data_IF_785651433169
#
_entry.id   IF_785651433169
#
_cell.length_a   1.000
_cell.length_b   1.000
_cell.length_c   1.000
_cell.angle_alpha   90.00
_cell.angle_beta   90.00
_cell.angle_gamma   90.00
#
_symmetry.space_group_name_H-M   'P 1'
#
loop_
_entity.id
_entity.type
_entity.pdbx_description
1 polymer ?
#
# COMPACT_ATOMS: atom_id res chain seq x y z
N UNK A 1 -10.23 -2.84 25.67
CA UNK A 1 -12.34 -2.51 25.58
C UNK A 1 -11.48 -2.32 24.36
N UNK A 2 -11.88 -3.26 23.35
CA UNK A 2 -11.77 -3.34 21.59
C UNK A 2 -12.91 -2.35 21.32
N UNK A 3 -12.84 -1.71 20.37
CA UNK A 3 -14.02 -0.97 20.12
C UNK A 3 -14.38 -1.73 18.42
N UNK A 4 -15.36 -1.83 18.35
CA UNK A 4 -15.82 -2.99 16.81
C UNK A 4 -15.50 -1.88 15.54
N UNK A 5 -14.94 -1.55 14.31
CA UNK A 5 -14.81 -0.34 13.39
C UNK A 5 -15.54 -1.12 12.57
N UNK A 6 -16.54 0.15 12.90
CA UNK A 6 -17.32 0.62 11.92
C UNK A 6 -16.82 1.29 10.59
N UNK A 7 -17.06 0.83 9.36
CA UNK A 7 -16.76 1.54 8.01
C UNK A 7 -18.05 2.43 6.98
N UNK A 8 -18.19 3.33 6.79
CA UNK A 8 -18.97 3.64 6.00
C UNK A 8 -18.27 4.29 4.14
N UNK A 9 -18.45 3.66 3.57
CA UNK A 9 -17.75 4.43 2.12
C UNK A 9 -19.20 5.18 1.38
N UNK A 10 -18.57 6.39 1.20
CA UNK A 10 -19.67 7.29 0.05
C UNK A 10 -18.64 7.20 -1.00
N UNK A 11 -19.54 7.01 -2.33
CA UNK A 11 -19.18 6.86 -3.55
C UNK A 11 -20.11 6.38 -4.77
N UNK A 12 -20.57 7.17 -5.42
CA UNK A 12 -21.89 7.41 -6.22
C UNK A 12 -20.90 7.89 -7.60
N UNK A 13 -20.48 6.97 -8.60
CA UNK A 13 -20.48 7.29 -10.31
C UNK A 13 -21.13 6.13 -10.85
N UNK A 14 -21.90 6.47 -11.72
CA UNK A 14 -22.89 6.04 -12.24
C UNK A 14 -21.88 6.00 -14.38
N UNK A 15 -21.90 4.76 -14.40
CA UNK A 15 -22.03 4.11 -15.52
C UNK A 15 -21.98 2.72 -15.81
N UNK A 16 -23.41 1.72 -15.72
CA UNK A 16 -23.79 0.35 -15.93
C UNK A 16 -22.91 -0.57 -14.62
N UNK A 17 -22.92 0.30 -13.78
CA UNK A 17 -22.50 -0.18 -12.27
C UNK A 17 -22.57 -1.59 -12.13
N UNK A 18 -21.67 -2.43 -12.60
CA UNK A 18 -21.86 -4.00 -11.44
C UNK A 18 -21.88 -3.52 -10.01
N UNK A 19 -22.55 -4.00 -9.33
CA UNK A 19 -22.72 -3.86 -7.83
C UNK A 19 -21.32 -4.38 -6.81
N UNK A 20 -20.98 -4.11 -6.76
CA UNK A 20 -19.92 -4.27 -5.79
C UNK A 20 -20.36 -4.35 -4.53
N UNK A 21 -20.66 -5.77 -4.30
CA UNK A 21 -20.69 -6.78 -2.71
C UNK A 21 -19.64 -6.67 -2.03
N UNK A 22 -19.07 -5.95 -0.63
CA UNK A 22 -18.15 -6.21 0.48
C UNK A 22 -18.43 -8.01 0.85
N UNK A 23 -17.84 -9.01 0.85
CA UNK A 23 -18.22 -9.93 2.13
C UNK A 23 -16.70 -9.73 3.10
N UNK A 24 -17.06 -10.05 3.90
CA UNK A 24 -15.99 -10.42 5.03
C UNK A 24 -15.38 -11.84 5.01
N UNK A 25 -13.86 -11.76 4.66
CA UNK A 25 -13.40 -13.44 4.33
C UNK A 25 -13.17 -14.00 5.97
N UNK A 26 -12.71 -13.01 7.09
CA UNK A 26 -12.28 -13.15 8.03
C UNK A 26 -10.72 -12.72 8.26
N UNK A 27 -9.98 -13.31 9.08
CA UNK A 27 -9.04 -12.74 9.84
C UNK A 27 -7.46 -13.82 9.67
N UNK A 28 -6.54 -13.41 9.61
CA UNK A 28 -5.60 -14.64 9.97
C UNK A 28 -4.22 -13.42 10.85
N UNK A 29 -3.78 -14.01 11.73
CA UNK A 29 -3.03 -13.73 13.07
C UNK A 29 -1.94 -13.75 11.91
N UNK A 30 -0.54 -12.99 13.09
CA UNK A 30 0.97 -13.68 12.91
C UNK A 30 1.29 -15.27 13.06
N UNK A 31 0.59 -16.15 14.03
CA UNK A 31 0.69 -17.23 14.10
C UNK A 31 0.29 -18.47 13.43
N UNK A 32 -0.79 -17.58 12.53
CA UNK A 32 -1.48 -18.32 11.48
C UNK A 32 -2.20 -19.22 12.11
N UNK A 33 -3.00 -18.22 13.34
CA UNK A 33 -4.68 -18.59 13.88
C UNK A 33 -5.51 -17.33 13.14
N UNK A 34 -6.96 -17.60 13.61
CA UNK A 34 -7.54 -16.54 13.03
C UNK A 34 -8.90 -17.55 12.09
N UNK A 35 -9.89 -16.51 12.29
CA UNK A 35 -11.21 -17.28 11.22
C UNK A 35 -10.76 -17.89 10.08
N UNK A 36 -10.07 -17.31 8.74
CA UNK A 36 -9.68 -17.46 7.64
C UNK A 36 -8.24 -18.00 7.93
N UNK A 37 -7.93 -18.84 8.86
CA UNK A 37 -6.59 -19.47 8.89
C UNK A 37 -6.50 -20.96 7.81
N UNK A 38 -7.34 -21.30 8.07
CA UNK A 38 -7.90 -22.45 7.50
C UNK A 38 -8.66 -22.72 5.75
N UNK A 39 -8.47 -21.23 5.30
CA UNK A 39 -9.42 -21.28 4.50
C UNK A 39 -8.06 -21.00 2.86
N UNK A 40 -8.88 -22.03 2.11
CA UNK A 40 -7.96 -21.70 0.67
C UNK A 40 -8.34 -20.75 -0.14
N UNK A 41 -7.74 -19.97 -0.93
CA UNK A 41 -7.99 -19.00 -1.56
C UNK A 41 -8.54 -19.61 -3.07
N UNK A 42 -8.39 -20.86 -3.43
CA UNK A 42 -9.58 -21.28 -4.36
C UNK A 42 -10.79 -21.64 -4.02
N UNK A 43 -11.21 -21.41 -2.65
CA UNK A 43 -12.68 -21.75 -2.05
C UNK A 43 -12.87 -20.40 -1.71
N UNK A 44 -12.46 -19.34 -2.20
CA UNK A 44 -13.67 -17.98 -1.87
C UNK A 44 -14.07 -17.69 -2.83
N UNK A 45 -14.09 -17.98 -4.10
CA UNK A 45 -15.14 -18.12 -5.26
C UNK A 45 -15.01 -16.77 -5.96
N UNK A 46 -13.51 -16.19 -5.97
CA UNK A 46 -13.49 -15.32 -6.79
C UNK A 46 -13.28 -15.53 -8.48
N UNK A 47 -13.11 -14.90 -9.25
CA UNK A 47 -13.62 -15.27 -10.38
C UNK A 47 -12.19 -13.39 -11.02
N UNK A 48 -11.29 -13.51 -12.35
CA UNK A 48 -10.55 -12.80 -12.94
C UNK A 48 -11.51 -11.09 -13.06
N UNK A 49 -10.73 -10.49 -12.36
CA UNK A 49 -11.77 -9.10 -12.25
C UNK A 49 -11.74 -8.42 -10.87
N UNK A 50 -11.99 -9.93 -10.07
CA UNK A 50 -12.61 -9.32 -8.84
C UNK A 50 -11.35 -8.55 -7.99
N UNK A 51 -11.60 -7.97 -7.06
CA UNK A 51 -10.66 -7.12 -6.05
C UNK A 51 -11.48 -7.89 -4.30
N UNK A 52 -9.87 -8.26 -3.96
CA UNK A 52 -9.85 -8.36 -2.64
C UNK A 52 -9.19 -7.19 -1.56
N UNK A 53 -10.12 -7.17 -0.32
CA UNK A 53 -8.96 -5.87 0.28
C UNK A 53 -8.34 -6.57 1.11
N UNK A 54 -7.14 -6.73 1.44
CA UNK A 54 -6.10 -7.56 2.67
C UNK A 54 -5.86 -5.80 3.48
N UNK A 55 -5.90 -5.88 4.93
CA UNK A 55 -5.61 -5.00 5.86
C UNK A 55 -4.31 -5.69 6.80
N UNK A 56 -2.83 -5.12 6.80
CA UNK A 56 -2.21 -5.09 7.46
C UNK A 56 -2.19 -4.69 8.43
N UNK A 57 -2.30 -4.48 9.76
CA UNK A 57 -2.31 -3.95 10.73
C UNK A 57 -0.97 -3.60 11.66
N UNK A 58 -0.16 -3.62 11.80
CA UNK A 58 0.80 -3.18 13.11
C UNK A 58 1.08 -2.19 13.43
N UNK A 59 -0.48 -1.09 13.60
CA UNK A 59 -0.34 0.47 14.05
C UNK A 59 -0.46 1.31 13.11
N UNK A 60 -0.21 0.66 11.82
CA UNK A 60 -0.44 1.73 10.67
C UNK A 60 -2.05 1.38 9.93
N UNK A 61 -2.80 0.80 9.90
CA UNK A 61 -3.80 -0.02 9.36
C UNK A 61 -3.64 0.31 7.50
N UNK A 62 -2.88 0.12 6.83
CA UNK A 62 -2.52 -0.16 5.92
C UNK A 62 -3.38 -1.43 5.19
N UNK A 63 -4.39 -0.67 3.91
CA UNK A 63 -4.70 -1.44 3.00
C UNK A 63 -4.66 -2.17 1.96
N UNK A 64 -4.51 -2.76 1.07
CA UNK A 64 -4.25 -3.45 0.28
C UNK A 64 -5.21 -3.27 -0.47
N UNK A 65 -5.21 -3.35 -1.86
CA UNK A 65 -6.21 -3.92 -2.77
C UNK A 65 -5.44 -4.98 -3.60
N UNK A 66 -5.68 -6.32 -4.26
CA UNK A 66 -5.22 -7.63 -4.58
C UNK A 66 -6.22 -7.67 -5.60
N UNK A 67 -6.11 -7.50 -7.19
CA UNK A 67 -7.04 -8.18 -8.10
C UNK A 67 -6.30 -9.76 -8.36
N UNK A 68 -7.77 -10.31 -8.29
CA UNK A 68 -7.43 -11.69 -9.36
C UNK A 68 -7.46 -11.38 -10.95
N UNK A 69 -6.12 -11.22 -11.57
CA UNK A 69 -5.78 -11.16 -12.84
C UNK A 69 -6.33 -12.42 -13.82
N UNK A 70 -5.66 -13.47 -13.45
CA UNK A 70 -6.10 -14.61 -14.08
C UNK A 70 -5.73 -16.13 -13.32
N UNK A 71 -6.34 -17.29 -13.63
CA UNK A 71 -6.63 -18.24 -13.40
C UNK A 71 -5.75 -19.22 -14.04
N UNK A 72 -4.62 -19.59 -13.57
CA UNK A 72 -4.03 -20.86 -14.83
C UNK A 72 -3.85 -22.41 -14.48
N UNK A 73 -3.55 -22.92 -15.27
CA UNK A 73 -2.75 -24.46 -15.03
C UNK A 73 -1.80 -24.37 -14.35
N UNK A 74 -0.98 -24.96 -13.34
CA UNK A 74 0.18 -24.81 -12.26
C UNK A 74 1.28 -25.54 -13.99
N UNK A 75 2.28 -24.64 -13.80
CA UNK A 75 3.65 -24.65 -14.87
C UNK A 75 4.25 -25.88 -14.48
N UNK A 76 4.52 -26.61 -15.08
CA UNK A 76 5.74 -27.78 -14.74
C UNK A 76 6.88 -27.06 -14.21
N UNK A 77 7.51 -28.20 -13.12
CA UNK A 77 8.97 -27.45 -12.74
C UNK A 77 9.36 -26.07 -12.43
N UNK A 78 8.28 -25.48 -11.85
CA UNK A 78 7.97 -24.08 -11.44
C UNK A 78 7.81 -24.14 -9.79
N UNK A 79 8.51 -23.46 -9.09
CA UNK A 79 8.33 -23.51 -7.60
C UNK A 79 7.79 -21.75 -7.22
N UNK A 80 6.58 -22.07 -5.96
CA UNK A 80 5.50 -21.24 -5.49
C UNK A 80 5.79 -20.86 -4.43
N UNK A 81 5.48 -20.18 -3.83
CA UNK A 81 5.07 -18.49 -4.55
C UNK A 81 5.78 -17.75 -5.17
N UNK A 82 5.93 -17.16 -6.54
CA UNK A 82 6.81 -16.68 -7.21
C UNK A 82 6.47 -15.03 -7.49
N UNK A 83 7.22 -13.84 -7.39
CA UNK A 83 6.29 -12.73 -8.38
C UNK A 83 7.23 -13.03 -9.97
N UNK A 84 6.26 -12.63 -10.66
CA UNK A 84 6.26 -12.68 -12.33
C UNK A 84 6.90 -11.11 -12.97
N UNK A 85 6.21 -10.17 -12.43
CA UNK A 85 6.63 -8.92 -12.40
C UNK A 85 6.75 -7.89 -10.93
N UNK A 86 7.23 -6.82 -11.40
CA UNK A 86 6.78 -5.79 -10.54
C UNK A 86 7.22 -4.16 -10.94
N UNK A 87 6.13 -3.45 -10.64
CA UNK A 87 5.94 -2.53 -10.72
C UNK A 87 7.24 -1.76 -10.81
N UNK A 88 8.08 -0.98 -11.83
CA UNK A 88 9.20 0.19 -11.67
C UNK A 88 8.93 0.83 -10.77
N UNK A 89 9.82 0.86 -9.90
CA UNK A 89 9.44 1.88 -8.73
C UNK A 89 9.77 3.45 -9.19
N UNK A 90 9.19 4.16 -8.81
CA UNK A 90 8.62 5.47 -9.38
C UNK A 90 9.69 6.44 -7.92
N UNK A 91 10.63 6.40 -9.03
CA UNK A 91 12.17 7.11 -7.76
C UNK A 91 11.41 9.02 -7.96
N UNK A 92 11.49 9.51 -6.47
CA UNK A 92 11.67 10.91 -6.68
C UNK A 92 12.71 11.53 -6.31
N UNK A 93 13.01 12.44 -6.75
CA UNK A 93 14.15 13.08 -6.43
C UNK A 93 14.61 14.68 -5.33
N UNK A 94 15.16 15.09 -4.62
CA UNK A 94 15.44 15.68 -3.90
C UNK A 94 15.38 17.21 -4.33
N UNK A 95 14.00 17.97 -4.16
CA UNK A 95 14.66 19.04 -5.03
C UNK A 95 15.66 20.50 -4.91
N UNK A 96 15.42 20.19 -3.96
CA UNK A 96 17.29 20.86 -3.98
C UNK A 96 18.63 20.79 -4.04
N UNK A 97 18.93 18.92 -4.05
CA UNK A 97 19.77 18.53 -4.82
C UNK A 97 19.13 19.16 -6.19
N UNK A 98 18.60 18.15 -6.98
CA UNK A 98 17.45 18.93 -8.41
C UNK A 98 18.09 20.17 -8.85
N UNK A 99 18.24 21.28 -8.00
CA UNK A 99 18.23 22.72 -8.26
C UNK A 99 20.34 22.75 -8.01
N UNK A 100 20.70 21.90 -7.65
CA UNK A 100 22.03 21.65 -7.62
C UNK A 100 22.63 20.75 -8.90
N UNK A 101 21.88 20.92 -9.82
CA UNK A 101 22.36 19.26 -10.64
C UNK A 101 22.66 17.98 -10.05
N UNK A 102 22.45 17.77 -9.10
CA UNK A 102 22.57 16.73 -8.19
C UNK A 102 21.37 15.52 -8.39
N UNK A 103 21.51 14.48 -8.53
CA UNK A 103 20.38 13.18 -8.16
C UNK A 103 20.73 12.74 -7.42
N UNK A 104 19.87 13.14 -6.21
CA UNK A 104 19.82 12.20 -4.76
C UNK A 104 18.16 11.66 -4.78
N UNK A 105 18.00 10.59 -4.56
CA UNK A 105 16.75 9.82 -4.13
C UNK A 105 15.99 10.53 -3.09
N UNK A 106 14.86 10.82 -2.82
CA UNK A 106 13.91 11.28 -1.47
C UNK A 106 13.83 9.45 -0.73
N UNK A 107 14.02 9.89 0.54
CA UNK A 107 14.37 9.58 1.55
C UNK A 107 12.82 9.80 2.87
N UNK A 108 12.31 11.33 2.78
CA UNK A 108 12.16 11.65 3.52
C UNK A 108 10.86 12.89 3.16
N UNK A 109 10.19 13.06 3.99
CA UNK A 109 8.90 13.77 3.96
C UNK A 109 8.92 14.69 5.23
N UNK A 110 9.20 15.83 4.85
CA UNK A 110 9.42 16.59 6.33
C UNK A 110 7.30 17.69 6.75
N UNK A 111 7.37 17.21 7.34
CA UNK A 111 6.02 17.53 8.17
C UNK A 111 5.94 18.57 8.81
N UNK A 112 6.50 19.24 9.38
CA UNK A 112 6.83 20.55 9.38
C UNK A 112 6.80 21.46 8.39
N UNK A 113 7.34 21.48 7.62
CA UNK A 113 7.70 22.35 6.49
C UNK A 113 6.59 22.00 5.29
N UNK A 114 6.03 20.53 5.64
CA UNK A 114 4.63 20.58 4.40
C UNK A 114 3.54 21.19 4.83
N UNK A 115 3.27 21.14 6.08
CA UNK A 115 2.12 22.10 7.23
C UNK A 115 2.18 23.27 7.09
N UNK A 116 3.36 24.00 6.93
CA UNK A 116 3.60 25.27 7.07
C UNK A 116 3.16 25.84 5.31
N UNK A 117 4.04 24.86 4.38
CA UNK A 117 3.64 25.41 2.89
C UNK A 117 2.55 24.81 1.88
N UNK A 118 1.72 24.24 3.02
CA UNK A 118 0.63 23.23 2.40
C UNK A 118 1.07 23.00 1.23
N UNK A 119 2.06 21.74 1.09
CA UNK A 119 2.84 21.13 -0.07
C UNK A 119 3.67 20.17 0.35
N UNK A 120 3.34 19.03 -0.26
CA UNK A 120 4.80 17.80 0.20
C UNK A 120 6.30 18.70 0.05
N UNK A 121 6.61 18.45 1.03
CA UNK A 121 8.31 18.85 1.33
C UNK A 121 9.50 17.78 1.46
N UNK A 122 9.85 17.22 0.32
CA UNK A 122 10.43 16.23 -0.01
C UNK A 122 11.84 16.15 -0.04
N UNK A 123 12.83 15.12 0.99
CA UNK A 123 14.21 15.36 0.72
C UNK A 123 14.64 14.08 0.52
N UNK A 124 16.07 14.67 0.29
CA UNK A 124 17.08 13.30 0.27
C UNK A 124 17.70 13.56 2.12
N UNK A 125 17.77 12.62 3.05
CA UNK A 125 18.94 12.53 4.29
C UNK A 125 19.38 13.35 3.99
N UNK A 126 20.59 13.72 3.32
CA UNK A 126 21.50 14.96 3.28
C UNK A 126 21.15 16.33 3.52
N UNK A 127 19.74 16.54 2.72
CA UNK A 127 18.98 17.75 2.90
C UNK A 127 18.74 17.85 4.17
N UNK A 128 18.08 16.67 4.65
CA UNK A 128 17.26 16.50 5.92
C UNK A 128 18.15 17.19 7.10
N UNK A 129 19.13 16.08 7.31
CA UNK A 129 20.09 16.73 8.55
C UNK A 129 21.00 17.71 8.11
N UNK A 130 21.03 18.41 6.89
CA UNK A 130 21.80 20.11 6.27
C UNK A 130 20.85 21.00 7.15
N UNK A 131 19.51 21.15 6.77
CA UNK A 131 18.54 22.05 6.80
C UNK A 131 17.49 22.09 7.95
N UNK A 132 16.90 20.68 8.19
CA UNK A 132 16.04 20.32 8.82
C UNK A 132 15.55 19.28 9.67
N UNK A 133 17.49 19.15 10.62
CA UNK A 133 16.92 18.47 11.58
C UNK A 133 16.47 18.13 12.70
N UNK A 134 16.24 19.49 13.08
CA UNK A 134 15.04 19.44 14.42
C UNK A 134 13.24 19.88 13.76
N UNK A 135 13.29 19.46 12.31
CA UNK A 135 11.92 18.91 11.90
C UNK A 135 11.47 17.98 12.44
N UNK A 136 10.16 17.17 12.31
CA UNK A 136 9.62 16.04 12.43
C UNK A 136 9.64 15.55 10.72
N UNK A 137 9.58 14.98 10.74
CA UNK A 137 9.70 13.88 9.06
C UNK A 137 9.71 12.75 9.44
N UNK A 138 8.79 12.28 8.28
CA UNK A 138 8.28 11.11 7.92
C UNK A 138 8.86 10.01 6.78
N UNK A 139 9.51 8.92 7.15
CA UNK A 139 10.43 8.34 6.07
C UNK A 139 9.05 7.71 4.96
N UNK A 140 9.61 8.38 3.31
CA UNK A 140 8.72 7.80 2.38
C UNK A 140 9.45 6.70 1.17
N UNK A 141 8.29 5.83 1.51
CA UNK A 141 8.20 4.57 0.53
C UNK A 141 8.41 4.96 -0.74
N UNK A 142 9.43 4.61 -1.69
CA UNK A 142 9.12 5.16 -3.18
C UNK A 142 8.75 3.91 -4.14
#
# INVERSE_FOLDING_TARGET
MMRPTTWEASGSWCDGGRRFREVDLGDVDPFGEGSAADQYVAGIGLSPGDDMKYVYDFGGCIEHRLTLEEIVTPEVGVAYLRVVSRNKPRYRYCPPCKGQRRRSLVNWLCLDCSDAQQRDVLLCEACLTAEHEDHEAAEVVC
#
